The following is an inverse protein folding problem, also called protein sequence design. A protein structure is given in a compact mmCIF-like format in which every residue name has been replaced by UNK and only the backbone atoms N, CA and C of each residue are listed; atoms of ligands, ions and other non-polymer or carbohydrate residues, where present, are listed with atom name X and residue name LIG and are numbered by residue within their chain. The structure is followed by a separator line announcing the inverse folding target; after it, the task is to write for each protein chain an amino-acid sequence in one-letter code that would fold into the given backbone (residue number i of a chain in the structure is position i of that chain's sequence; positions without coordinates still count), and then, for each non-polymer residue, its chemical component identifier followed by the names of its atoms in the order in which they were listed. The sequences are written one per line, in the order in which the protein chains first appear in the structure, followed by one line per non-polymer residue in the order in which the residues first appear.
data_IF_351351477171
#
_entry.id   IF_351351477171
#
_cell.length_a   1.000
_cell.length_b   1.000
_cell.length_c   1.000
_cell.angle_alpha   90.00
_cell.angle_beta   90.00
_cell.angle_gamma   90.00
#
_symmetry.space_group_name_H-M   'P 1'
#
loop_
_entity.id
_entity.type
_entity.pdbx_description
1 polymer ?
#
# COMPACT_ATOMS: atom_id res chain seq x y z
N UNK A 1 -20.31 0.09 -45.31
CA UNK A 1 -22.34 0.45 -45.26
C UNK A 1 -22.44 0.82 -46.60
N UNK A 2 -23.86 0.17 -46.80
CA UNK A 2 -24.55 0.35 -47.88
C UNK A 2 -25.82 0.95 -47.76
N UNK A 3 -25.91 2.12 -48.46
CA UNK A 3 -27.43 3.14 -48.24
C UNK A 3 -28.05 2.41 -48.65
N UNK A 4 -29.39 2.46 -48.16
CA UNK A 4 -30.70 2.27 -48.01
C UNK A 4 -31.09 1.11 -47.70
N UNK A 5 -30.98 0.16 -47.03
CA UNK A 5 -31.25 -1.03 -45.83
C UNK A 5 -32.16 -0.98 -44.62
N UNK A 6 -33.47 -0.81 -44.40
CA UNK A 6 -33.85 -0.71 -43.41
C UNK A 6 -34.52 -1.48 -42.69
N UNK A 7 -34.05 -2.17 -41.78
CA UNK A 7 -33.82 -3.03 -40.50
C UNK A 7 -35.66 -3.35 -40.20
N UNK A 8 -36.56 -4.42 -40.64
CA UNK A 8 -38.11 -4.35 -39.53
C UNK A 8 -38.26 -4.97 -38.44
N UNK A 9 -38.83 -4.98 -37.89
CA UNK A 9 -40.18 -4.51 -38.09
C UNK A 9 -40.50 -2.99 -38.09
N UNK A 10 -41.11 -2.16 -39.21
CA UNK A 10 -42.14 -0.98 -39.47
C UNK A 10 -43.29 -0.99 -39.56
N UNK A 11 -44.17 -0.19 -37.87
CA UNK A 11 -45.39 -0.24 -37.86
C UNK A 11 -45.63 0.98 -38.31
N UNK A 12 -46.96 1.21 -39.04
CA UNK A 12 -47.58 2.15 -39.56
C UNK A 12 -47.78 3.34 -38.20
N UNK A 13 -46.96 4.50 -38.23
CA UNK A 13 -47.46 5.02 -37.10
C UNK A 13 -46.90 5.54 -36.07
N UNK A 14 -44.91 5.32 -36.22
CA UNK A 14 -44.26 5.20 -35.18
C UNK A 14 -43.37 6.35 -35.63
N UNK A 15 -43.26 7.26 -34.97
CA UNK A 15 -41.87 8.37 -35.45
C UNK A 15 -41.00 7.61 -34.77
N UNK A 16 -40.00 6.36 -35.30
CA UNK A 16 -39.10 6.09 -34.69
C UNK A 16 -37.96 6.09 -35.79
N UNK A 17 -36.80 6.69 -35.13
CA UNK A 17 -35.33 6.95 -35.09
C UNK A 17 -34.99 5.62 -36.12
N UNK A 18 -34.17 6.14 -37.44
CA UNK A 18 -33.60 5.56 -38.42
C UNK A 18 -32.42 5.12 -37.68
N UNK A 19 -32.21 3.85 -37.16
CA UNK A 19 -30.69 3.05 -36.84
C UNK A 19 -29.98 2.77 -37.79
N UNK A 20 -29.00 3.04 -38.10
CA UNK A 20 -28.49 2.32 -39.58
C UNK A 20 -28.53 0.68 -39.42
N UNK A 21 -28.47 -0.14 -39.89
CA UNK A 21 -27.94 -1.43 -40.13
C UNK A 21 -26.40 -1.91 -40.16
N UNK A 22 -26.16 -1.82 -38.60
CA UNK A 22 -24.64 -2.59 -38.59
C UNK A 22 -24.58 -3.85 -38.76
N UNK A 23 -24.14 -4.36 -39.84
CA UNK A 23 -23.81 -5.89 -39.98
C UNK A 23 -22.60 -6.46 -39.62
N UNK A 24 -21.87 -7.58 -39.45
CA UNK A 24 -20.73 -7.74 -38.15
C UNK A 24 -20.00 -6.78 -38.61
N UNK A 25 -19.85 -5.65 -38.40
CA UNK A 25 -19.17 -4.90 -38.41
C UNK A 25 -17.82 -5.26 -36.97
N UNK A 26 -18.26 -5.32 -36.02
CA UNK A 26 -17.80 -5.65 -34.64
C UNK A 26 -17.04 -6.98 -34.73
N UNK A 27 -17.69 -8.33 -35.06
CA UNK A 27 -16.54 -9.36 -35.82
C UNK A 27 -15.93 -9.17 -36.53
N UNK A 28 -15.58 -8.28 -37.55
CA UNK A 28 -14.92 -8.23 -38.83
C UNK A 28 -13.61 -7.80 -38.03
N UNK A 29 -14.19 -6.23 -37.36
CA UNK A 29 -12.95 -5.30 -36.30
C UNK A 29 -12.56 -6.04 -35.27
N UNK A 30 -12.94 -7.25 -34.54
CA UNK A 30 -12.02 -7.79 -33.50
C UNK A 30 -10.78 -8.60 -34.54
N UNK A 31 -11.85 -9.61 -35.59
CA UNK A 31 -10.50 -10.60 -36.27
C UNK A 31 -9.38 -9.48 -37.11
N UNK A 32 -9.87 -8.89 -37.80
CA UNK A 32 -8.66 -8.12 -38.39
C UNK A 32 -7.58 -7.25 -37.55
N UNK A 33 -7.86 -7.40 -36.23
CA UNK A 33 -7.08 -6.98 -34.86
C UNK A 33 -6.20 -7.62 -34.31
N UNK A 34 -7.31 -9.66 -34.28
CA UNK A 34 -6.28 -10.33 -33.42
C UNK A 34 -4.74 -10.68 -33.92
N UNK A 35 -3.85 -10.76 -32.99
CA UNK A 35 -2.57 -10.79 -33.07
C UNK A 35 -1.60 -9.29 -33.20
N UNK A 36 -2.20 -7.93 -33.61
CA UNK A 36 -1.62 -6.93 -33.73
C UNK A 36 -1.38 -6.33 -32.23
N UNK A 37 -1.96 -6.74 -31.70
CA UNK A 37 -1.81 -5.96 -30.04
C UNK A 37 -1.62 -7.43 -29.03
N UNK A 38 -0.48 -7.36 -28.22
CA UNK A 38 -0.38 -7.96 -27.24
C UNK A 38 -1.34 -8.12 -26.16
N UNK A 39 -2.03 -9.22 -26.29
CA UNK A 39 -3.32 -9.76 -25.48
C UNK A 39 -2.46 -10.19 -24.20
N UNK A 40 -2.09 -9.68 -23.12
CA UNK A 40 -1.71 -10.10 -21.52
C UNK A 40 -0.64 -11.02 -21.82
N UNK A 41 0.20 -10.70 -21.62
CA UNK A 41 1.85 -11.92 -20.87
C UNK A 41 0.96 -12.77 -19.96
N UNK A 42 1.28 -13.72 -19.81
CA UNK A 42 0.38 -14.82 -18.78
C UNK A 42 1.03 -14.51 -17.12
N UNK A 43 2.05 -13.38 -16.70
CA UNK A 43 2.50 -12.82 -16.06
C UNK A 43 1.51 -11.69 -15.31
N UNK A 44 0.76 -10.95 -16.67
CA UNK A 44 -0.20 -10.40 -16.43
C UNK A 44 -1.05 -10.82 -15.85
N UNK A 45 -1.52 -11.57 -16.33
CA UNK A 45 -2.92 -12.67 -16.14
C UNK A 45 -2.86 -12.63 -14.49
N UNK A 46 -1.88 -13.45 -13.98
CA UNK A 46 -1.82 -13.77 -12.70
C UNK A 46 -1.48 -12.72 -11.85
N UNK A 47 -1.03 -11.64 -12.46
CA UNK A 47 -0.99 -10.08 -11.51
C UNK A 47 -2.34 -9.81 -11.20
N UNK A 48 -2.89 -9.50 -12.00
CA UNK A 48 -4.77 -9.13 -12.47
C UNK A 48 -5.52 -9.59 -11.24
N UNK A 49 -5.76 -11.50 -11.36
CA UNK A 49 -5.85 -12.63 -10.44
C UNK A 49 -5.45 -12.16 -9.55
N UNK A 50 -4.19 -12.05 -8.48
CA UNK A 50 -4.02 -12.10 -7.25
C UNK A 50 -4.59 -10.30 -6.99
N UNK A 51 -4.57 -9.29 -7.65
CA UNK A 51 -5.04 -7.88 -7.47
C UNK A 51 -6.41 -7.82 -7.51
N UNK A 52 -7.06 -9.00 -7.77
CA UNK A 52 -8.56 -8.62 -7.99
C UNK A 52 -9.23 -9.36 -6.36
N UNK A 53 -8.26 -10.44 -5.71
CA UNK A 53 -8.85 -10.39 -4.17
C UNK A 53 -8.00 -9.58 -3.35
N UNK A 54 -9.54 -8.92 -3.06
CA UNK A 54 -9.15 -8.41 -1.67
C UNK A 54 -8.69 -8.69 0.07
N UNK A 55 -8.01 -8.18 0.57
CA UNK A 55 -7.19 -8.96 2.13
C UNK A 55 -6.49 -10.56 2.29
N UNK A 56 -6.10 -10.79 0.95
CA UNK A 56 -5.00 -11.49 0.60
C UNK A 56 -3.71 -11.30 0.39
N UNK A 57 -2.75 -12.30 0.89
CA UNK A 57 -1.35 -12.11 0.63
C UNK A 57 -1.56 -12.13 -1.03
N UNK A 58 -0.69 -11.17 -1.31
CA UNK A 58 -0.26 -11.09 -2.74
C UNK A 58 1.61 -11.33 -2.89
N UNK A 59 1.60 -12.34 -3.94
CA UNK A 59 3.23 -12.76 -3.83
C UNK A 59 4.00 -11.64 -4.27
N UNK A 60 5.25 -11.38 -4.03
CA UNK A 60 5.82 -10.53 -4.63
C UNK A 60 6.48 -10.41 -6.02
N UNK A 61 6.29 -9.84 -7.31
CA UNK A 61 6.98 -10.05 -8.42
C UNK A 61 8.01 -8.54 -8.68
N UNK A 62 9.21 -9.41 -9.61
CA UNK A 62 10.08 -8.16 -9.92
C UNK A 62 9.40 -7.34 -10.45
N UNK A 63 8.48 -7.03 -10.92
CA UNK A 63 7.98 -5.98 -11.47
C UNK A 63 7.59 -5.09 -10.62
N UNK A 64 6.54 -5.37 -9.50
CA UNK A 64 6.44 -4.72 -7.97
C UNK A 64 7.73 -4.09 -7.77
N UNK A 65 8.99 -4.63 -7.49
CA UNK A 65 10.36 -3.95 -6.76
C UNK A 65 10.42 -3.00 -8.05
N UNK A 66 10.50 -3.39 -8.78
CA UNK A 66 11.04 -1.60 -9.74
C UNK A 66 10.22 -0.94 -9.75
N UNK A 67 8.59 -1.17 -10.17
CA UNK A 67 7.69 0.02 -9.75
C UNK A 67 7.55 0.46 -8.48
N UNK A 68 8.49 0.42 -7.22
CA UNK A 68 8.78 1.11 -6.20
C UNK A 68 9.24 2.78 -6.36
N UNK A 69 7.97 3.58 -6.27
CA UNK A 69 8.38 4.70 -6.66
C UNK A 69 9.28 5.34 -5.47
N UNK A 70 9.92 6.45 -5.78
CA UNK A 70 10.53 7.63 -5.09
C UNK A 70 8.93 8.34 -4.34
N UNK A 71 9.75 8.34 -2.92
CA UNK A 71 8.57 9.01 -2.38
C UNK A 71 9.61 10.44 -1.11
N UNK A 72 8.62 11.57 -1.55
CA UNK A 72 9.46 12.51 -0.80
C UNK A 72 8.74 12.64 0.68
N UNK A 73 9.11 12.36 1.80
CA UNK A 73 9.26 12.15 2.89
C UNK A 73 9.55 13.39 3.59
N UNK A 74 8.36 15.05 3.95
CA UNK A 74 9.03 15.74 4.36
C UNK A 74 9.94 16.27 5.36
N UNK A 75 10.36 15.05 6.22
CA UNK A 75 10.80 15.38 7.65
C UNK A 75 12.24 15.09 7.06
N UNK A 76 12.48 14.21 5.75
CA UNK A 76 13.89 13.77 5.49
C UNK A 76 14.38 14.42 4.36
N UNK A 77 15.83 14.45 4.24
CA UNK A 77 16.57 14.99 2.91
C UNK A 77 16.87 13.81 1.63
N UNK A 78 16.65 14.72 0.42
CA UNK A 78 16.25 13.94 -0.60
C UNK A 78 16.93 12.49 -0.86
N UNK A 79 18.47 12.48 -0.29
CA UNK A 79 19.68 11.50 -0.16
C UNK A 79 19.22 10.08 1.34
N UNK A 80 18.20 10.74 2.07
CA UNK A 80 17.42 9.73 2.85
C UNK A 80 16.31 9.15 2.18
N UNK A 81 15.34 10.12 1.19
CA UNK A 81 14.33 9.43 0.83
C UNK A 81 14.73 8.28 -0.19
N UNK A 82 15.41 8.85 -0.88
CA UNK A 82 15.96 7.67 -2.14
C UNK A 82 16.85 6.76 -1.41
N UNK A 83 17.58 6.70 -0.15
CA UNK A 83 18.07 5.56 0.48
C UNK A 83 16.70 4.65 1.01
N UNK A 84 16.02 5.33 1.49
CA UNK A 84 14.32 4.79 1.94
C UNK A 84 13.83 3.68 1.05
N UNK A 85 13.80 4.28 -0.27
CA UNK A 85 12.95 4.06 -1.71
C UNK A 85 14.27 2.29 -1.88
N UNK A 86 15.37 2.62 -2.06
CA UNK A 86 16.37 1.55 -2.39
C UNK A 86 16.30 0.76 -1.68
N UNK A 87 15.99 1.05 0.47
CA UNK A 87 15.39 -0.17 1.21
C UNK A 87 14.23 -1.03 0.93
N UNK A 88 13.49 0.10 0.75
CA UNK A 88 11.65 -0.76 0.15
C UNK A 88 12.07 -1.67 -0.78
N UNK A 89 13.24 -1.51 -2.33
CA UNK A 89 13.21 -2.42 -3.11
C UNK A 89 13.73 -3.59 -2.37
N UNK A 90 15.10 -3.51 -1.25
CA UNK A 90 15.55 -5.04 -0.74
C UNK A 90 15.28 -5.62 0.04
N UNK A 91 14.09 -4.60 0.46
CA UNK A 91 13.02 -5.48 1.56
C UNK A 91 11.79 -6.30 0.44
N UNK A 92 11.54 -5.69 -0.13
CA UNK A 92 10.01 -6.87 -1.34
C UNK A 92 10.94 -8.07 -1.87
N UNK A 93 12.59 -7.96 -2.21
CA UNK A 93 13.17 -8.48 -2.57
C UNK A 93 13.88 -9.96 -1.63
N UNK A 94 14.53 -9.26 0.10
CA UNK A 94 14.03 -9.89 0.54
C UNK A 94 13.10 -11.04 1.37
N UNK A 95 11.62 -9.98 1.21
CA UNK A 95 10.58 -10.58 1.38
C UNK A 95 10.02 -12.14 0.99
N UNK A 96 10.28 -11.36 -0.74
CA UNK A 96 10.45 -12.75 -1.52
C UNK A 96 11.29 -14.04 -1.62
N UNK A 97 12.38 -13.71 -1.46
CA UNK A 97 13.50 -14.62 -1.76
C UNK A 97 13.50 -15.87 -0.17
N UNK A 98 13.25 -15.06 1.12
CA UNK A 98 14.02 -15.42 1.71
C UNK A 98 12.74 -15.55 3.23
N UNK A 99 11.42 -14.98 2.59
CA UNK A 99 10.07 -14.81 3.59
C UNK A 99 8.84 -15.51 3.01
N UNK A 100 9.10 -16.04 1.93
CA UNK A 100 7.63 -16.13 1.22
C UNK A 100 6.60 -15.03 0.57
N UNK A 101 7.51 -14.15 0.40
CA UNK A 101 6.06 -12.95 0.29
C UNK A 101 5.68 -12.43 1.66
N UNK A 102 6.12 -12.86 2.99
CA UNK A 102 5.34 -12.67 4.35
C UNK A 102 6.01 -11.30 4.80
N UNK A 103 5.73 -10.74 5.82
CA UNK A 103 6.21 -9.35 6.66
C UNK A 103 7.95 -9.28 6.65
N UNK A 104 8.33 -8.74 6.47
CA UNK A 104 9.85 -8.62 6.78
C UNK A 104 9.78 -7.02 7.13
N UNK A 105 10.30 -6.55 8.30
CA UNK A 105 10.56 -5.59 8.78
C UNK A 105 11.93 -5.15 9.05
N UNK A 106 12.52 -4.32 8.25
CA UNK A 106 13.99 -3.04 8.19
C UNK A 106 13.87 -2.14 9.73
N UNK A 107 14.50 -2.12 10.24
CA UNK A 107 15.24 -0.72 10.76
C UNK A 107 16.58 -0.23 10.45
N UNK A 108 16.56 0.51 9.83
CA UNK A 108 17.10 1.89 9.57
C UNK A 108 17.93 2.54 10.42
N UNK A 109 19.23 2.73 10.77
CA UNK A 109 19.88 3.72 11.71
C UNK A 109 21.08 3.63 11.45
N UNK A 110 21.54 4.80 10.92
CA UNK A 110 23.30 5.15 11.09
C UNK A 110 23.63 4.55 9.69
N UNK A 111 22.76 4.78 8.58
CA UNK A 111 22.84 3.47 7.45
C UNK A 111 22.97 2.42 7.45
N UNK A 112 22.94 1.75 8.75
CA UNK A 112 23.09 0.19 9.23
C UNK A 112 21.19 -0.71 8.76
N UNK A 113 21.67 -1.09 8.23
CA UNK A 113 20.25 -1.96 8.32
C UNK A 113 20.02 -3.29 9.14
N UNK A 114 18.88 -3.06 10.06
CA UNK A 114 18.51 -4.08 10.61
C UNK A 114 17.23 -5.15 10.34
N UNK A 115 16.79 -6.19 10.42
CA UNK A 115 16.11 -6.90 9.63
C UNK A 115 15.37 -8.12 10.61
N UNK A 116 13.73 -7.92 10.76
CA UNK A 116 13.38 -8.69 11.57
C UNK A 116 12.23 -9.81 10.45
N UNK A 117 12.11 -11.19 10.51
CA UNK A 117 11.12 -11.77 9.86
C UNK A 117 9.97 -12.09 10.19
N UNK A 118 8.70 -11.59 10.26
CA UNK A 118 7.81 -12.27 10.44
C UNK A 118 6.75 -13.32 9.63
N UNK A 119 5.32 -13.53 9.96
CA UNK A 119 4.66 -14.00 9.63
C UNK A 119 3.90 -13.28 8.60
N UNK A 120 2.58 -14.03 7.80
CA UNK A 120 1.71 -13.36 7.32
C UNK A 120 0.94 -11.72 7.65
N UNK A 121 0.81 -11.94 8.92
CA UNK A 121 -0.05 -10.82 9.66
C UNK A 121 1.09 -10.25 10.11
N UNK A 122 2.06 -10.38 10.84
CA UNK A 122 2.96 -9.78 11.71
C UNK A 122 4.42 -10.06 11.80
N UNK A 123 5.38 -9.23 12.40
CA UNK A 123 6.85 -9.40 12.63
C UNK A 123 6.50 -8.87 14.24
N UNK A 124 7.42 -10.20 15.38
CA UNK A 124 7.27 -9.66 16.53
C UNK A 124 8.97 -9.42 17.26
N UNK A 125 8.83 -8.41 17.81
CA UNK A 125 9.89 -8.08 18.40
C UNK A 125 10.19 -8.68 20.12
N UNK A 126 10.67 -9.65 20.02
CA UNK A 126 11.24 -10.25 21.45
C UNK A 126 12.41 -9.82 22.45
N UNK A 127 12.27 -9.39 23.50
CA UNK A 127 13.09 -8.74 24.16
C UNK A 127 14.43 -10.32 24.30
N UNK A 128 15.76 -9.29 24.02
CA UNK A 128 16.66 -10.07 24.15
C UNK A 128 17.06 -10.07 22.47
N UNK A 129 16.25 -9.85 21.87
CA UNK A 129 16.80 -9.68 20.66
C UNK A 129 17.25 -8.44 20.09
N UNK A 130 18.45 -8.12 19.19
CA UNK A 130 18.99 -7.10 18.65
C UNK A 130 18.50 -6.27 18.55
N UNK A 131 17.16 -6.30 17.01
CA UNK A 131 16.16 -5.58 16.80
C UNK A 131 15.69 -4.82 18.05
N UNK A 132 15.13 -5.84 18.44
CA UNK A 132 14.28 -5.35 19.97
C UNK A 132 15.22 -4.35 21.29
N UNK A 133 16.30 -4.97 20.67
CA UNK A 133 17.22 -3.83 22.13
C UNK A 133 17.29 -2.85 21.12
N UNK A 134 17.87 -2.59 19.75
CA UNK A 134 18.09 -1.37 19.22
C UNK A 134 16.76 -0.80 19.08
N UNK A 135 15.30 -1.13 18.60
CA UNK A 135 14.17 0.18 19.21
C UNK A 135 14.25 0.39 20.55
N UNK A 136 14.33 0.02 21.03
CA UNK A 136 14.51 0.16 22.76
C UNK A 136 15.36 1.56 23.16
N UNK A 137 16.79 0.98 23.16
CA UNK A 137 17.72 1.53 23.28
C UNK A 137 18.39 3.20 22.64
N UNK A 138 17.59 2.96 21.37
CA UNK A 138 18.12 4.05 20.44
C UNK A 138 17.65 5.30 20.94
N UNK A 139 18.65 6.77 20.50
CA UNK A 139 17.91 7.66 20.72
C UNK A 139 16.66 7.95 20.14
N UNK A 140 15.59 9.52 20.86
CA UNK A 140 14.46 9.30 20.52
C UNK A 140 14.09 9.66 18.85
N UNK A 141 13.48 9.26 17.76
CA UNK A 141 13.26 9.65 16.22
C UNK A 141 14.90 9.78 15.45
N UNK A 142 15.69 8.49 15.82
CA UNK A 142 16.82 8.02 15.06
C UNK A 142 16.16 6.59 14.77
N UNK A 143 15.28 6.60 14.36
CA UNK A 143 15.20 5.25 13.10
C UNK A 143 13.75 5.01 12.68
N UNK A 144 14.00 4.87 11.11
CA UNK A 144 13.35 4.75 10.27
C UNK A 144 12.72 3.31 10.01
N UNK A 145 11.60 2.92 10.33
CA UNK A 145 10.87 1.67 10.19
C UNK A 145 10.63 1.46 8.80
N UNK A 146 10.38 0.13 8.03
CA UNK A 146 9.89 0.02 6.90
C UNK A 146 9.66 -1.43 7.30
N UNK A 147 8.52 -2.11 6.82
CA UNK A 147 7.59 -3.26 6.47
C UNK A 147 6.81 -3.27 5.51
N UNK A 148 6.96 -4.73 4.62
CA UNK A 148 5.98 -4.69 4.24
C UNK A 148 4.40 -5.61 4.44
N UNK A 149 3.74 -5.04 3.71
CA UNK A 149 1.99 -5.66 4.08
C UNK A 149 2.31 -6.38 2.49
N UNK A 150 1.47 -8.05 2.89
CA UNK A 150 1.72 -8.86 2.66
C UNK A 150 0.56 -8.42 1.30
N UNK A 151 -0.78 -8.13 1.52
CA UNK A 151 -2.13 -7.29 1.38
C UNK A 151 -2.18 -6.09 0.95
N UNK A 152 -2.92 -5.49 0.89
CA UNK A 152 -3.20 -3.99 0.06
C UNK A 152 -3.09 -2.97 0.71
N UNK A 153 -3.52 -3.81 2.28
CA UNK A 153 -3.74 -2.57 3.46
C UNK A 153 -3.09 -1.45 3.61
N UNK A 154 -3.79 -0.87 4.67
CA UNK A 154 -3.11 0.36 5.27
C UNK A 154 -2.03 0.16 6.44
N UNK A 155 -2.04 1.33 6.72
CA UNK A 155 -1.68 0.81 8.61
C UNK A 155 -2.73 0.19 9.37
N UNK A 156 -2.35 -0.49 10.50
CA UNK A 156 -2.91 -1.01 11.67
C UNK A 156 -2.98 -0.21 12.47
N UNK A 157 -4.02 -1.00 13.39
CA UNK A 157 -3.87 -0.17 14.53
C UNK A 157 -2.61 -0.61 15.61
N UNK A 158 -1.93 -1.86 15.34
CA UNK A 158 -0.51 -2.29 16.08
C UNK A 158 0.61 -1.49 15.39
N UNK A 159 0.56 -1.05 14.20
CA UNK A 159 1.27 -0.07 13.59
C UNK A 159 1.51 1.36 13.79
N UNK A 160 -0.05 1.38 14.28
CA UNK A 160 -0.10 3.23 15.31
C UNK A 160 0.41 3.05 16.79
N UNK A 161 0.40 1.64 17.29
CA UNK A 161 0.68 1.33 18.43
C UNK A 161 2.12 1.59 18.66
N UNK A 162 2.73 0.80 17.61
CA UNK A 162 3.97 0.80 17.63
C UNK A 162 5.09 2.32 17.44
N UNK A 163 4.28 2.96 16.23
CA UNK A 163 5.26 4.21 16.09
C UNK A 163 5.04 5.11 17.74
N UNK A 164 3.61 5.21 18.34
CA UNK A 164 3.51 5.87 19.09
C UNK A 164 4.39 5.62 20.51
N UNK A 165 4.43 4.16 20.90
CA UNK A 165 4.96 3.70 21.86
C UNK A 165 6.33 3.91 21.88
N UNK A 166 7.08 3.18 20.78
CA UNK A 166 8.19 3.51 20.69
C UNK A 166 9.24 5.01 20.30
N UNK A 167 9.45 5.41 21.13
CA UNK A 167 10.31 6.64 21.20
C UNK A 167 11.04 6.90 20.16
N UNK A 168 12.05 5.58 20.10
CA UNK A 168 13.29 5.50 19.10
C UNK A 168 13.08 6.23 17.35
N UNK A 169 11.24 5.41 16.95
CA UNK A 169 10.56 5.34 15.76
C UNK A 169 10.49 7.33 15.32
N UNK A 170 11.29 7.67 14.37
CA UNK A 170 10.95 8.83 13.60
C UNK A 170 9.90 8.78 12.34
N UNK A 171 10.27 7.45 11.83
CA UNK A 171 9.32 7.33 10.39
C UNK A 171 8.92 5.83 10.74
N UNK A 172 7.54 5.28 10.33
CA UNK A 172 7.62 4.11 9.88
C UNK A 172 7.07 4.32 8.23
N UNK A 173 7.35 3.38 7.10
CA UNK A 173 7.04 2.89 6.01
C UNK A 173 6.48 1.79 5.92
N UNK A 174 5.12 1.72 4.71
CA UNK A 174 4.64 0.33 4.46
C UNK A 174 4.86 0.47 3.23
N UNK A 175 5.60 -0.68 2.76
CA UNK A 175 5.41 -0.96 1.09
C UNK A 175 4.27 -2.23 0.65
N UNK A 176 3.65 -2.07 0.19
CA UNK A 176 2.53 -3.25 0.01
C UNK A 176 3.26 -4.32 -1.22
N UNK A 177 3.11 -5.54 -1.11
CA UNK A 177 3.85 -6.25 -2.22
C UNK A 177 3.24 -5.72 -3.59
N UNK A 178 2.73 -5.40 -3.88
CA UNK A 178 2.57 -4.40 -5.40
C UNK A 178 3.24 -3.45 -5.55
N UNK A 179 4.67 -3.09 -4.38
CA UNK A 179 5.16 -1.93 -4.46
C UNK A 179 5.06 -0.57 -4.52
N UNK A 180 3.75 -0.41 -3.67
CA UNK A 180 2.91 0.74 -3.62
C UNK A 180 3.28 1.19 -1.90
N UNK A 181 3.88 2.32 -1.68
CA UNK A 181 4.91 2.90 -0.49
C UNK A 181 3.49 3.94 0.12
N UNK A 182 3.78 3.74 1.56
CA UNK A 182 2.37 5.13 2.48
C UNK A 182 4.08 5.07 3.14
N UNK A 183 3.84 6.30 4.43
CA UNK A 183 4.52 6.43 5.38
C UNK A 183 3.53 7.33 6.40
N UNK A 184 4.18 7.28 7.56
CA UNK A 184 3.75 8.11 8.92
C UNK A 184 4.98 8.83 9.82
N UNK A 185 5.68 9.90 9.54
CA UNK A 185 6.40 10.32 10.24
C UNK A 185 6.24 11.31 11.06
N UNK A 186 6.97 11.63 12.49
CA UNK A 186 6.73 12.24 13.41
C UNK A 186 7.29 13.85 13.20
N UNK A 187 6.72 14.78 13.50
CA UNK A 187 6.91 15.91 13.43
C UNK A 187 8.18 16.70 14.76
N UNK A 188 8.51 17.93 14.21
CA UNK A 188 8.80 18.94 15.37
C UNK A 188 7.87 19.03 16.41
N UNK A 189 7.05 18.77 16.01
CA UNK A 189 5.74 19.29 17.04
C UNK A 189 5.23 18.14 17.74
N UNK A 190 5.57 16.60 17.58
CA UNK A 190 5.07 15.22 18.00
C UNK A 190 5.27 15.16 19.21
N UNK A 191 3.40 15.21 20.12
CA UNK A 191 3.48 15.15 21.65
C UNK A 191 3.18 13.64 21.80
N UNK A 192 3.70 12.53 22.41
CA UNK A 192 3.38 11.76 22.67
C UNK A 192 2.18 11.36 23.49
N UNK A 193 1.84 12.36 24.56
CA UNK A 193 0.55 12.40 25.60
C UNK A 193 -0.47 12.75 24.78
N UNK A 194 -0.43 13.50 23.86
CA UNK A 194 -1.03 14.40 22.70
C UNK A 194 -1.92 13.18 22.13
N UNK A 195 -1.17 12.16 21.30
CA UNK A 195 -1.21 11.09 20.52
C UNK A 195 -2.00 9.80 21.41
N UNK A 196 -1.75 9.45 22.50
CA UNK A 196 -1.71 8.56 23.32
C UNK A 196 -3.71 9.10 23.50
N UNK A 197 -3.89 10.53 24.21
CA UNK A 197 -5.21 11.26 24.68
C UNK A 197 -5.97 10.91 23.30
N UNK A 198 -5.33 11.24 21.91
CA UNK A 198 -6.22 11.02 20.80
C UNK A 198 -6.42 9.90 20.84
N UNK A 199 -5.97 8.64 20.72
CA UNK A 199 -6.65 7.11 20.61
C UNK A 199 -7.15 6.71 21.99
N UNK A 200 -7.01 7.06 23.58
CA UNK A 200 -7.87 6.71 24.78
C UNK A 200 -9.06 7.39 24.14
N UNK A 201 -9.17 8.54 23.71
CA UNK A 201 -10.61 9.17 23.35
C UNK A 201 -11.40 8.77 22.59
N UNK A 202 -10.60 8.04 21.52
CA UNK A 202 -11.68 7.06 20.68
C UNK A 202 -11.77 5.91 21.11
N UNK A 203 -10.77 4.83 21.87
CA UNK A 203 -11.13 3.84 22.57
C UNK A 203 -12.37 3.84 23.34
N UNK A 204 -12.63 4.92 24.29
CA UNK A 204 -13.65 4.72 25.44
C UNK A 204 -15.02 4.79 24.46
N UNK A 205 -14.95 5.10 23.39
CA UNK A 205 -16.20 5.31 22.45
C UNK A 205 -16.45 4.56 21.92
N UNK A 206 -16.09 3.08 21.68
CA UNK A 206 -16.03 1.61 20.72
C UNK A 206 -15.53 0.85 21.85
N UNK A 207 -15.89 -0.81 21.61
CA UNK A 207 -15.16 -1.89 21.71
C UNK A 207 -13.84 -2.10 20.53
N UNK A 208 -12.74 -2.20 21.41
CA UNK A 208 -10.98 -2.66 20.58
C UNK A 208 -11.49 -3.74 19.49
N UNK A 209 -12.21 -4.57 19.84
CA UNK A 209 -13.00 -5.23 18.63
C UNK A 209 -13.33 -5.02 17.37
N UNK A 210 -13.66 -4.21 17.25
CA UNK A 210 -14.51 -3.38 16.34
C UNK A 210 -13.86 -2.11 15.47
N UNK A 211 -12.81 -1.93 15.48
CA UNK A 211 -11.96 -0.98 14.91
C UNK A 211 -11.62 -2.01 13.69
N UNK A 212 -12.13 -0.64 12.47
CA UNK A 212 -11.96 -0.87 11.03
C UNK A 212 -11.02 0.63 10.31
N UNK A 213 -10.98 0.05 9.05
CA UNK A 213 -9.69 0.72 8.59
C UNK A 213 -10.79 2.32 8.62
N UNK A 214 -11.48 2.86 8.58
CA UNK A 214 -12.35 4.40 8.62
C UNK A 214 -11.73 4.72 9.98
N UNK A 215 -11.58 4.08 11.00
CA UNK A 215 -11.35 4.16 12.05
C UNK A 215 -10.13 5.14 12.14
N UNK A 216 -9.49 3.81 11.40
CA UNK A 216 -7.61 4.31 11.70
C UNK A 216 -7.68 5.78 10.73
N UNK A 217 -8.52 5.93 9.46
CA UNK A 217 -8.06 7.35 8.58
C UNK A 217 -8.39 8.48 9.58
N UNK A 218 -9.29 8.43 10.48
CA UNK A 218 -9.75 8.97 11.36
C UNK A 218 -8.61 9.12 12.67
N UNK A 219 -8.27 8.65 12.94
CA UNK A 219 -7.05 8.86 13.76
C UNK A 219 -6.32 9.23 13.55
N UNK A 220 -5.37 9.10 12.19
CA UNK A 220 -4.63 9.57 11.37
C UNK A 220 -4.84 11.08 10.98
N UNK A 221 -6.00 11.40 10.67
CA UNK A 221 -6.38 12.48 10.30
C UNK A 221 -6.58 13.57 11.69
N UNK A 222 -6.41 13.23 12.80
CA UNK A 222 -6.68 13.74 14.35
C UNK A 222 -5.60 14.04 14.27
N UNK A 223 -4.51 13.33 14.34
CA UNK A 223 -2.86 13.70 14.52
C UNK A 223 -2.11 14.03 13.63
N UNK A 224 -3.13 14.10 12.33
CA UNK A 224 -2.27 15.37 11.48
C UNK A 224 -2.49 16.76 11.51
N UNK A 225 -3.82 16.79 12.39
CA UNK A 225 -4.52 17.96 12.55
C UNK A 225 -4.24 19.06 13.51
N UNK A 226 -3.58 17.65 14.70
CA UNK A 226 -2.82 18.40 16.03
C UNK A 226 -1.59 18.82 15.73
N UNK A 227 -0.68 18.71 14.51
CA UNK A 227 0.45 19.08 14.42
C UNK A 227 1.66 17.98 14.49
N UNK A 228 0.73 16.60 15.12
CA UNK A 228 1.62 15.07 15.65
C UNK A 228 2.91 14.83 14.13
N UNK A 229 2.20 14.51 13.33
CA UNK A 229 2.38 13.84 12.46
C UNK A 229 2.62 14.35 10.82
N UNK A 230 2.97 14.00 9.89
CA UNK A 230 2.33 13.93 9.16
C UNK A 230 2.48 12.48 7.81
N UNK A 231 1.34 12.30 6.79
CA UNK A 231 1.51 10.72 6.85
C UNK A 231 0.86 10.78 5.12
N UNK A 232 1.32 9.85 4.50
CA UNK A 232 0.10 9.38 3.22
C UNK A 232 0.16 7.63 3.13
N UNK A 233 -1.57 7.78 2.74
CA UNK A 233 -1.83 6.20 2.22
C UNK A 233 -2.46 6.05 0.99
N UNK A 234 -2.20 6.70 0.22
CA UNK A 234 -2.78 7.13 -1.10
C UNK A 234 -1.37 7.77 -1.70
#
# INVERSE_FOLDING_TARGET
MIPGVNAPPMHPWCRSTTVPYVGNWRDKFFKEREGKYQVEDDTTKDELQQAKVLGKKIYITDQAIDKVRYVDIPTHTKEENQFIQEQHKALLKDAKENNDSNEVAYLLKDGKVTKVYGDQDSVSFVPGEKATELLFNSKPNSIVMLHNHPGQSSFSLTDLYLFIFNNSIKTLTIVTNKGQTKYLTKTKEYCKSTCIDCIKKYNKNKNIKKFNHKDIDMILKRLYNSGNIIYKVR
#
